data_IF_753205797865
#
_entry.id   IF_753205797865
#
_cell.length_a   1.000
_cell.length_b   1.000
_cell.length_c   1.000
_cell.angle_alpha   90.00
_cell.angle_beta   90.00
_cell.angle_gamma   90.00
#
_symmetry.space_group_name_H-M   'P 1'
#
loop_
_entity.id
_entity.type
_entity.pdbx_description
1 polymer ?
#
# COMPACT_ATOMS: atom_id res chain seq x y z
N UNK A 1 -7.21 1.04 23.10
CA UNK A 1 -6.52 2.53 22.20
C UNK A 1 -7.63 3.10 22.46
N UNK A 2 -8.60 3.17 22.01
CA UNK A 2 -9.82 3.49 22.01
C UNK A 2 -10.09 4.24 23.35
N UNK A 3 -9.93 3.20 24.22
CA UNK A 3 -11.24 3.81 25.45
C UNK A 3 -10.43 4.67 26.61
N UNK A 4 -8.94 4.84 26.05
CA UNK A 4 -7.53 5.92 26.26
C UNK A 4 -8.08 7.18 25.59
N UNK A 5 -8.68 7.01 24.99
CA UNK A 5 -8.51 8.23 23.86
C UNK A 5 -7.27 8.43 22.87
N UNK A 6 -6.74 7.22 22.43
CA UNK A 6 -5.47 7.66 21.59
C UNK A 6 -5.49 7.81 20.23
N UNK A 7 -6.63 8.30 19.65
CA UNK A 7 -6.91 8.30 18.27
C UNK A 7 -8.08 9.01 18.20
N UNK A 8 -8.29 10.04 17.16
CA UNK A 8 -9.20 10.28 16.78
C UNK A 8 -10.02 9.62 15.18
N UNK A 9 -9.30 8.47 14.80
CA UNK A 9 -9.49 7.86 13.64
C UNK A 9 -8.33 6.94 13.72
N UNK A 10 -8.90 6.04 13.13
CA UNK A 10 -7.52 5.01 12.90
C UNK A 10 -7.59 4.06 11.73
N UNK A 11 -6.63 3.84 10.92
CA UNK A 11 -6.58 3.23 9.41
C UNK A 11 -5.74 1.99 9.91
N UNK A 12 -6.60 0.77 9.40
CA UNK A 12 -5.58 0.00 9.21
C UNK A 12 -5.71 -0.50 8.35
N UNK A 13 -4.44 -1.28 7.59
CA UNK A 13 -4.18 -1.70 6.18
C UNK A 13 -3.38 -3.20 6.95
N UNK A 14 -3.97 -4.25 6.47
CA UNK A 14 -3.58 -5.36 6.57
C UNK A 14 -3.44 -5.91 5.14
N UNK A 15 -2.30 -6.72 4.89
CA UNK A 15 -1.89 -7.62 3.75
C UNK A 15 -1.65 -8.83 4.02
N UNK A 16 -2.46 -9.67 4.11
CA UNK A 16 -1.73 -11.11 4.26
C UNK A 16 -3.15 -12.40 3.97
N UNK A 17 -2.84 -13.61 3.75
CA UNK A 17 -3.90 -14.18 3.56
C UNK A 17 -4.94 -14.27 4.10
N UNK A 18 -6.14 -14.57 3.59
CA UNK A 18 -7.29 -14.15 4.25
C UNK A 18 -7.43 -12.96 5.39
N UNK A 19 -6.83 -11.58 4.48
CA UNK A 19 -6.75 -10.48 5.48
C UNK A 19 -8.37 -10.11 5.65
N UNK A 20 -9.52 -10.44 5.42
CA UNK A 20 -10.10 -10.09 5.81
C UNK A 20 -10.71 -10.62 6.99
N UNK A 21 -10.55 -11.67 7.38
CA UNK A 21 -10.95 -12.75 8.69
C UNK A 21 -10.00 -11.77 9.87
N UNK A 22 -9.35 -11.85 9.75
CA UNK A 22 -8.34 -10.79 11.02
C UNK A 22 -9.11 -9.45 10.90
N UNK A 23 -9.98 -8.79 10.03
CA UNK A 23 -9.86 -7.36 10.09
C UNK A 23 -11.68 -7.45 10.54
N UNK A 24 -12.72 -8.38 10.66
CA UNK A 24 -13.55 -9.07 10.48
C UNK A 24 -13.56 -9.04 12.35
N UNK A 25 -12.75 -8.94 13.24
CA UNK A 25 -13.07 -8.58 14.40
C UNK A 25 -12.36 -7.55 15.02
N UNK A 26 -12.55 -6.20 14.30
CA UNK A 26 -12.17 -5.37 14.60
C UNK A 26 -13.41 -4.27 15.09
N UNK A 27 -13.86 -4.35 16.60
CA UNK A 27 -14.91 -3.69 16.84
C UNK A 27 -15.09 -2.05 17.24
N UNK A 28 -13.35 -1.90 17.12
CA UNK A 28 -13.41 -0.53 18.10
C UNK A 28 -13.78 0.96 16.96
N UNK A 29 -14.13 2.03 17.65
CA UNK A 29 -15.13 3.11 17.21
C UNK A 29 -14.36 3.75 16.12
N UNK A 30 -14.72 4.37 14.85
CA UNK A 30 -13.68 5.07 14.51
C UNK A 30 -12.49 4.78 13.60
N UNK A 31 -12.45 3.68 13.13
CA UNK A 31 -11.47 2.35 12.66
C UNK A 31 -11.98 2.35 11.28
N UNK A 32 -11.19 2.23 10.23
CA UNK A 32 -11.11 2.27 8.84
C UNK A 32 -10.45 1.03 8.69
N UNK A 33 -10.64 0.11 7.96
CA UNK A 33 -9.74 -1.26 7.87
C UNK A 33 -10.21 -1.73 6.50
N UNK A 34 -8.68 -2.14 5.80
CA UNK A 34 -9.01 -1.74 4.27
C UNK A 34 -7.64 -4.00 4.26
N UNK A 35 -8.64 -4.93 3.66
CA UNK A 35 -8.14 -6.32 3.14
C UNK A 35 -7.68 -6.32 2.64
N UNK A 36 -6.07 -6.85 1.98
CA UNK A 36 -5.62 -6.99 0.40
C UNK A 36 -6.16 -8.14 0.00
N UNK A 37 -7.07 -9.33 1.00
CA UNK A 37 -7.38 -10.69 0.83
C UNK A 37 -9.48 -10.97 1.16
N UNK A 38 -9.97 -11.62 0.64
CA UNK A 38 -11.20 -12.25 1.39
C UNK A 38 -10.74 -13.46 1.74
N UNK A 39 -11.56 -13.96 2.58
CA UNK A 39 -11.79 -15.59 3.19
C UNK A 39 -11.57 -16.71 2.14
N UNK A 40 -10.21 -17.22 2.13
CA UNK A 40 -10.16 -18.22 1.08
C UNK A 40 -9.73 -18.08 0.31
N UNK A 41 -8.93 -16.55 -0.02
CA UNK A 41 -8.12 -15.86 -0.82
C UNK A 41 -6.77 -15.95 -0.65
N UNK A 42 -5.58 -15.95 -1.26
CA UNK A 42 -4.23 -15.90 -1.29
C UNK A 42 -4.07 -13.92 -1.39
N UNK A 43 -3.20 -13.84 -0.59
CA UNK A 43 -1.98 -12.59 -0.71
C UNK A 43 -0.81 -12.98 -1.24
N UNK A 44 -0.63 -12.02 -2.67
CA UNK A 44 0.53 -13.75 -3.63
C UNK A 44 1.40 -11.92 -3.70
N UNK A 45 2.44 -12.59 -3.74
CA UNK A 45 3.67 -11.76 -4.31
C UNK A 45 3.72 -11.53 -5.65
N UNK A 46 4.78 -10.52 -6.02
CA UNK A 46 4.69 -9.98 -7.17
C UNK A 46 6.03 -9.63 -8.09
N UNK A 47 7.37 -9.08 -7.73
CA UNK A 47 8.08 -8.74 -7.92
C UNK A 47 9.65 -9.81 -6.92
N UNK A 48 10.06 -10.96 -6.95
CA UNK A 48 11.16 -11.78 -6.66
C UNK A 48 12.26 -11.50 -7.27
N UNK A 49 13.08 -11.57 -6.55
CA UNK A 49 14.88 -11.43 -7.03
C UNK A 49 15.42 -12.90 -6.79
N UNK A 50 15.64 -13.49 -8.11
CA UNK A 50 16.07 -14.90 -8.43
C UNK A 50 17.89 -15.33 -8.02
N UNK A 51 18.72 -13.94 -8.00
CA UNK A 51 19.57 -14.14 -7.19
C UNK A 51 19.17 -14.46 -5.94
N UNK A 52 19.07 -13.60 -4.61
CA UNK A 52 18.12 -13.29 -3.64
C UNK A 52 17.59 -14.89 -3.09
N UNK A 53 16.87 -15.54 -4.48
CA UNK A 53 15.44 -16.30 -3.82
C UNK A 53 14.53 -15.29 -2.67
N UNK A 54 14.58 -14.10 -2.88
CA UNK A 54 13.47 -13.57 -2.26
C UNK A 54 12.54 -12.86 -2.98
N UNK A 55 10.79 -13.04 -2.28
CA UNK A 55 9.59 -11.90 -3.04
C UNK A 55 10.42 -10.78 -2.20
N UNK A 56 10.54 -9.40 -3.05
CA UNK A 56 10.39 -8.11 -2.48
C UNK A 56 9.14 -7.70 -2.76
N UNK A 57 8.20 -7.70 -2.80
CA UNK A 57 6.83 -7.24 -2.30
C UNK A 57 5.66 -7.78 -2.78
N UNK A 58 4.40 -7.48 -2.39
CA UNK A 58 3.08 -8.45 -2.68
C UNK A 58 2.29 -7.62 -3.13
N UNK A 59 1.63 -8.12 -4.43
CA UNK A 59 0.88 -7.21 -5.11
C UNK A 59 0.06 -6.54 -4.78
N UNK A 60 -0.77 -6.49 -3.43
CA UNK A 60 -1.86 -5.07 -3.28
C UNK A 60 -0.97 -4.09 -2.42
N UNK A 61 0.37 -4.58 -1.78
CA UNK A 61 1.44 -3.19 -1.41
C UNK A 61 1.86 -2.80 -2.44
N UNK A 62 2.24 -3.34 -3.95
CA UNK A 62 2.63 -2.52 -4.87
C UNK A 62 1.87 -1.57 -5.45
N UNK A 63 0.41 -2.62 -5.68
CA UNK A 63 -0.81 -1.13 -6.04
C UNK A 63 -0.80 0.19 -5.58
N UNK A 64 -0.50 -0.68 -3.82
CA UNK A 64 -1.20 0.68 -2.98
C UNK A 64 -0.06 1.44 -3.20
N UNK A 65 1.17 1.27 -2.95
CA UNK A 65 2.52 2.13 -3.07
C UNK A 65 2.42 2.79 -4.50
N UNK A 66 2.22 2.39 -5.53
CA UNK A 66 2.34 2.70 -6.88
C UNK A 66 1.18 4.07 -6.88
N UNK A 67 -0.34 4.07 -5.85
CA UNK A 67 -0.79 5.14 -5.80
C UNK A 67 -0.25 6.01 -4.89
N UNK A 68 0.16 6.02 -3.93
CA UNK A 68 0.92 6.79 -3.15
C UNK A 68 2.19 7.69 -3.47
N UNK A 69 3.21 6.71 -4.42
CA UNK A 69 3.93 7.38 -5.30
C UNK A 69 3.64 8.52 -6.25
N UNK A 70 2.27 8.54 -6.74
CA UNK A 70 1.45 9.29 -7.57
C UNK A 70 1.07 10.56 -6.87
N UNK A 71 0.52 10.94 -5.82
CA UNK A 71 0.42 11.94 -4.97
C UNK A 71 1.18 12.27 -4.57
N UNK A 72 0.87 13.98 -3.86
CA UNK A 72 2.27 14.62 -2.69
C UNK A 72 1.24 15.10 -1.53
N UNK A 73 1.84 15.30 -0.27
CA UNK A 73 1.55 16.27 0.90
C UNK A 73 0.00 16.89 0.56
N UNK A 74 -0.15 17.65 -0.72
CA UNK A 74 -0.91 18.77 -0.86
C UNK A 74 -2.19 17.99 -1.88
N UNK A 75 -2.40 16.44 -1.89
CA UNK A 75 -2.99 16.09 -2.79
C UNK A 75 -4.58 16.20 -1.61
N UNK A 76 -5.72 16.26 -2.68
CA UNK A 76 -6.92 15.72 -2.31
C UNK A 76 -7.63 14.81 -2.50
N UNK A 77 -6.79 13.85 -2.69
CA UNK A 77 -6.88 12.11 -3.45
C UNK A 77 -7.50 11.85 -1.92
N UNK A 78 -8.38 10.60 -2.16
CA UNK A 78 -9.27 10.19 -1.27
C UNK A 78 -8.92 8.52 -1.11
N UNK A 79 -10.10 8.03 0.24
CA UNK A 79 -9.72 6.47 0.01
C UNK A 79 -10.61 5.93 -1.07
N UNK A 80 -11.97 6.26 -1.92
CA UNK A 80 -12.34 6.19 -3.16
C UNK A 80 -11.67 6.30 -4.25
N UNK A 81 -10.37 7.29 -4.38
CA UNK A 81 -9.94 7.24 -5.39
C UNK A 81 -8.78 6.04 -5.37
N UNK A 82 -8.08 5.77 -4.06
CA UNK A 82 -7.04 4.39 -4.09
C UNK A 82 -7.63 3.09 -4.11
N UNK A 83 -9.06 3.02 -3.63
CA UNK A 83 -9.99 2.15 -4.13
C UNK A 83 -10.23 1.97 -5.48
N UNK A 84 -10.07 3.05 -6.19
CA UNK A 84 -10.62 2.78 -7.92
C UNK A 84 -9.47 2.42 -8.56
N UNK A 85 -8.21 1.85 -8.32
CA UNK A 85 -7.16 1.63 -8.99
C UNK A 85 -6.87 -0.21 -8.47
N UNK A 86 -6.87 -0.41 -7.29
CA UNK A 86 -7.59 -2.08 -6.81
C UNK A 86 -7.89 -2.99 -8.11
N UNK A 87 -7.33 -3.89 -8.36
CA UNK A 87 -8.09 -4.36 -9.59
C UNK A 87 -7.58 -6.05 -9.53
N UNK A 88 -8.54 -6.83 -9.61
CA UNK A 88 -8.71 -8.10 -9.39
C UNK A 88 -7.45 -9.14 -10.47
N UNK A 89 -7.41 -8.66 -11.64
CA UNK A 89 -6.63 -8.85 -12.59
C UNK A 89 -4.88 -8.89 -11.82
N UNK A 90 -4.51 -7.98 -12.04
CA UNK A 90 -3.05 -7.47 -11.19
C UNK A 90 -2.75 -7.96 -9.60
N UNK A 91 -4.07 -7.96 -9.01
CA UNK A 91 -4.03 -8.66 -7.34
C UNK A 91 -4.22 -10.04 -7.42
N UNK A 92 -4.69 -10.36 -8.14
CA UNK A 92 -4.95 -12.27 -7.65
C UNK A 92 -5.87 -12.58 -6.52
N UNK A 93 -6.30 -11.28 -5.77
CA UNK A 93 -7.08 -11.56 -5.04
C UNK A 93 -8.03 -10.40 -4.73
N UNK A 94 -9.70 -10.58 -4.50
CA UNK A 94 -10.29 -8.91 -3.69
C UNK A 94 -10.04 -8.59 -2.21
N UNK A 95 -9.70 -7.05 -2.83
CA UNK A 95 -9.55 -6.28 -1.54
C UNK A 95 -10.64 -6.22 -1.00
N UNK A 96 -11.19 -6.03 0.37
CA UNK A 96 -12.23 -5.97 0.60
C UNK A 96 -11.91 -4.26 2.26
N UNK A 97 -13.23 -3.60 2.17
CA UNK A 97 -12.71 -2.26 3.08
C UNK A 97 -13.98 -1.80 4.20
N UNK A 98 -13.47 -1.65 5.75
CA UNK A 98 -14.80 -1.71 6.07
C UNK A 98 -14.46 0.21 7.18
N UNK A 99 -15.64 0.54 7.64
CA UNK A 99 -15.84 1.92 8.15
C UNK A 99 -16.73 1.43 9.57
N UNK A 100 -16.25 1.43 10.61
CA UNK A 100 -17.35 1.47 12.11
C UNK A 100 -17.64 2.46 12.18
N UNK A 101 -17.63 3.55 11.72
CA UNK A 101 -18.66 4.89 11.45
C UNK A 101 -19.20 4.90 10.52
N UNK A 102 -20.41 4.33 10.23
CA UNK A 102 -21.60 4.37 9.79
C UNK A 102 -22.00 5.62 8.74
N UNK A 103 -21.50 7.15 9.09
CA UNK A 103 -21.81 8.21 8.45
C UNK A 103 -20.73 8.54 7.60
N UNK A 104 -19.33 7.82 7.62
CA UNK A 104 -18.29 8.34 6.45
C UNK A 104 -18.33 7.55 5.87
N UNK A 105 -18.05 7.80 4.04
CA UNK A 105 -18.00 6.91 2.96
C UNK A 105 -16.63 7.46 2.51
N UNK A 106 -15.93 6.53 1.78
CA UNK A 106 -14.55 6.18 1.51
C UNK A 106 -14.54 7.69 0.79
N UNK A 107 -15.34 8.30 -0.71
CA UNK A 107 -15.13 9.73 -0.80
C UNK A 107 -14.73 10.59 0.11
N UNK A 108 -15.26 10.33 1.02
CA UNK A 108 -15.42 12.02 2.07
C UNK A 108 -14.12 11.54 2.69
N UNK A 109 -13.00 10.87 2.97
CA UNK A 109 -11.93 10.91 3.58
C UNK A 109 -10.72 10.79 2.60
N UNK A 110 -9.77 11.68 2.89
CA UNK A 110 -8.26 12.25 2.22
C UNK A 110 -7.74 11.51 2.95
N UNK A 111 -6.88 10.72 2.12
CA UNK A 111 -5.96 9.71 2.76
C UNK A 111 -4.50 10.76 3.21
N UNK A 112 -4.64 12.06 2.60
CA UNK A 112 -4.00 12.99 3.59
C UNK A 112 -3.93 12.83 5.00
N UNK A 113 -4.72 12.90 5.34
CA UNK A 113 -5.54 12.86 6.94
C UNK A 113 -4.62 11.80 7.53
N UNK A 114 -4.32 11.06 6.82
CA UNK A 114 -3.18 9.52 8.03
C UNK A 114 -1.95 9.53 7.53
N UNK A 115 -1.69 9.92 6.08
CA UNK A 115 -0.37 9.48 5.13
C UNK A 115 0.44 11.64 5.12
N UNK A 116 -0.60 12.41 5.42
CA UNK A 116 0.15 13.68 5.14
C UNK A 116 -0.11 14.64 6.39
N UNK A 117 1.41 14.25 7.00
CA UNK A 117 1.96 14.78 8.05
C UNK A 117 3.10 15.83 7.74
N UNK A 118 2.70 16.86 7.64
CA UNK A 118 3.42 17.58 7.87
C UNK A 118 3.29 18.14 9.36
N UNK A 119 4.37 17.48 10.05
CA UNK A 119 4.87 18.69 11.01
C UNK A 119 4.91 19.71 10.67
N UNK A 120 4.40 21.01 11.54
CA UNK A 120 5.14 22.19 11.79
C UNK A 120 6.34 22.42 12.45
N UNK A 121 7.46 21.99 12.11
CA UNK A 121 8.71 21.97 12.83
C UNK A 121 8.85 23.52 12.80
N UNK A 122 8.78 24.57 13.94
CA UNK A 122 8.96 25.49 14.27
C UNK A 122 10.55 26.05 14.58
N UNK A 123 11.42 25.87 13.90
CA UNK A 123 12.99 26.10 13.73
C UNK A 123 12.96 27.66 14.68
N UNK A 124 13.05 27.38 15.84
CA UNK A 124 13.94 28.65 16.46
C UNK A 124 15.07 28.63 16.30
N UNK A 125 15.62 29.56 15.39
CA UNK A 125 16.77 30.26 14.48
C UNK A 125 18.20 29.47 14.84
N UNK A 126 17.99 28.49 15.29
CA UNK A 126 19.37 28.05 16.13
C UNK A 126 19.43 27.00 15.91
N UNK A 127 19.28 25.96 14.66
CA UNK A 127 19.85 24.48 14.74
C UNK A 127 19.97 23.80 13.68
N UNK A 128 21.11 23.34 13.44
CA UNK A 128 21.81 21.96 12.83
C UNK A 128 21.95 21.74 11.42
N UNK A 129 22.27 20.69 10.72
CA UNK A 129 22.45 20.52 9.68
C UNK A 129 21.27 20.03 8.33
N UNK A 130 20.27 20.26 9.24
CA UNK A 130 18.97 19.19 9.23
C UNK A 130 18.38 19.65 8.10
N UNK A 131 18.11 21.06 7.89
CA UNK A 131 17.23 21.45 6.94
C UNK A 131 17.21 21.19 5.47
N UNK A 132 18.05 20.66 4.85
CA UNK A 132 17.94 19.65 3.96
C UNK A 132 17.10 18.07 3.81
N UNK A 133 16.81 17.75 4.78
CA UNK A 133 15.93 16.68 5.10
C UNK A 133 14.79 16.81 4.64
N UNK A 134 13.89 17.76 4.72
CA UNK A 134 12.42 18.16 4.68
C UNK A 134 11.75 18.96 3.36
N UNK A 135 12.87 19.02 2.77
CA UNK A 135 12.77 18.82 1.00
C UNK A 135 13.14 17.40 0.66
N UNK A 136 11.97 16.57 0.30
CA UNK A 136 12.04 15.45 0.00
C UNK A 136 13.17 15.03 -0.77
N UNK A 137 14.01 14.59 -0.59
CA UNK A 137 15.26 14.34 -1.63
C UNK A 137 14.99 13.66 -2.52
N UNK A 138 15.15 14.55 -3.93
CA UNK A 138 14.18 14.24 -5.08
C UNK A 138 15.06 12.97 -5.66
N UNK A 139 16.03 12.66 -4.66
CA UNK A 139 17.03 11.21 -5.29
C UNK A 139 16.03 9.76 -4.52
N UNK A 140 15.28 9.91 -3.28
CA UNK A 140 15.30 8.79 -3.02
C UNK A 140 13.85 7.89 -3.68
N UNK A 141 13.47 8.67 -4.70
CA UNK A 141 12.53 8.23 -5.66
C UNK A 141 13.76 7.76 -6.91
N UNK A 142 14.49 8.22 -6.89
CA UNK A 142 15.38 7.54 -7.62
C UNK A 142 16.22 6.06 -7.19
N UNK A 143 15.73 5.54 -6.13
CA UNK A 143 16.16 4.69 -5.50
C UNK A 143 15.23 3.32 -5.69
N UNK A 144 14.21 3.67 -5.81
CA UNK A 144 12.70 3.09 -5.95
C UNK A 144 13.05 2.87 -7.47
N UNK A 145 12.83 4.03 -8.48
CA UNK A 145 12.64 3.74 -9.88
C UNK A 145 13.16 3.29 -10.09
N UNK A 146 14.85 2.84 -10.10
CA UNK A 146 16.05 1.91 -11.03
C UNK A 146 15.64 0.79 -10.55
N UNK A 147 14.95 0.37 -9.43
CA UNK A 147 14.42 -1.03 -9.49
C UNK A 147 13.38 -1.25 -10.28
N UNK A 148 12.64 -0.18 -10.40
CA UNK A 148 11.36 -0.40 -11.64
C UNK A 148 11.49 -0.31 -12.97
N UNK A 149 12.76 0.30 -13.48
CA UNK A 149 12.82 1.11 -14.88
C UNK A 149 13.70 -0.27 -15.60
N UNK A 150 13.99 -1.49 -15.09
CA UNK A 150 14.65 -2.45 -15.74
C UNK A 150 13.68 -3.12 -16.60
N UNK A 151 12.19 -2.99 -16.15
CA UNK A 151 11.33 -3.44 -17.45
C UNK A 151 10.37 -2.83 -17.84
N UNK A 152 10.67 -2.40 -19.35
CA UNK A 152 9.94 -2.04 -20.18
C UNK A 152 8.35 -2.56 -20.13
N UNK A 153 7.72 -1.78 -21.16
CA UNK A 153 6.13 -2.21 -21.34
C UNK A 153 5.69 -3.28 -21.87
N UNK A 154 7.15 -3.90 -22.56
CA UNK A 154 6.36 -4.59 -23.67
C UNK A 154 8.01 -6.20 -23.55
N UNK A 155 9.10 -5.95 -22.24
CA UNK A 155 9.65 -6.95 -22.50
C UNK A 155 9.23 -8.03 -21.34
N UNK A 156 8.36 -9.38 -21.95
CA UNK A 156 7.90 -9.89 -20.92
C UNK A 156 8.86 -11.13 -22.16
N UNK A 157 10.20 -11.36 -21.61
CA UNK A 157 10.85 -12.92 -21.91
C UNK A 157 9.97 -13.86 -22.80
N UNK A 158 10.47 -13.99 -23.53
CA UNK A 158 9.61 -15.05 -24.91
C UNK A 158 9.63 -16.78 -24.46
N UNK A 159 10.44 -16.79 -23.70
CA UNK A 159 11.55 -17.83 -22.67
C UNK A 159 10.11 -18.61 -21.44
N UNK A 160 8.80 -17.49 -21.47
CA UNK A 160 7.82 -17.57 -20.49
C UNK A 160 6.28 -18.35 -21.50
N UNK A 161 7.02 -18.04 -22.81
CA UNK A 161 5.58 -18.94 -23.42
C UNK A 161 6.14 -20.28 -24.03
N UNK A 162 7.23 -21.03 -23.54
CA UNK A 162 6.97 -22.05 -24.19
C UNK A 162 6.32 -23.48 -23.57
N UNK A 163 5.53 -24.02 -24.36
CA UNK A 163 4.45 -24.98 -23.63
C UNK A 163 4.88 -26.72 -23.46
N UNK A 164 4.93 -26.77 -22.74
CA UNK A 164 5.30 -28.70 -21.80
C UNK A 164 7.00 -28.36 -21.61
N UNK A 165 7.05 -28.68 -20.05
CA UNK A 165 6.54 -30.30 -19.76
C UNK A 165 6.39 -30.44 -18.16
N UNK A 166 5.71 -31.02 -17.93
CA UNK A 166 4.98 -31.52 -16.52
C UNK A 166 6.34 -32.08 -15.66
N UNK A 167 6.60 -31.71 -14.18
CA UNK A 167 6.06 -33.13 -13.24
C UNK A 167 6.01 -32.30 -11.72
N UNK A 168 5.08 -32.34 -11.22
CA UNK A 168 4.47 -31.99 -9.29
C UNK A 168 5.01 -33.68 -9.35
N UNK A 169 5.73 -34.36 -8.32
CA UNK A 169 5.57 -35.13 -7.01
C UNK A 169 5.62 -34.56 -5.67
N UNK A 170 4.75 -34.80 -5.25
CA UNK A 170 4.27 -34.54 -3.91
C UNK A 170 5.68 -35.25 -2.05
#
# INVERSE_FOLDING_TARGET
MAEKGRYRELLMIVETCEAATLLQRVSAPNVITIASSQKEQQSLSFKSDPELGLSLIDRFTYQTLAFFESIDIKSMATLADLFGTYSYEFMQSHFSYRMTNATRRPRDVKLTNFWGSVADVRTTTDRGPQDNMYHGDAQLGRYMAAYVEEDGPWDIDCMLLQPDVWSCRF
#
